data_IF_482497788414
#
_entry.id   IF_482497788414
#
_cell.length_a   1.000
_cell.length_b   1.000
_cell.length_c   1.000
_cell.angle_alpha   90.00
_cell.angle_beta   90.00
_cell.angle_gamma   90.00
#
_symmetry.space_group_name_H-M   'P 1'
#
loop_
_entity.id
_entity.type
_entity.pdbx_description
1 polymer ?
#
# COMPACT_ATOMS: atom_id res chain seq x y z
N UNK A 1 -16.37 -25.50 17.82
CA UNK A 1 -16.38 -23.93 17.89
C UNK A 1 -16.96 -23.30 17.10
N UNK A 2 -18.28 -22.62 17.45
CA UNK A 2 -18.65 -21.43 16.95
C UNK A 2 -17.64 -20.23 16.22
N UNK A 3 -16.99 -20.04 14.98
CA UNK A 3 -16.89 -18.58 14.46
C UNK A 3 -16.78 -17.42 15.09
N UNK A 4 -16.14 -16.21 15.97
CA UNK A 4 -15.93 -15.32 16.35
C UNK A 4 -16.82 -14.41 15.24
N UNK A 5 -18.01 -13.38 16.24
CA UNK A 5 -18.44 -12.61 15.06
C UNK A 5 -17.70 -11.10 15.61
N UNK A 6 -17.38 -10.48 14.32
CA UNK A 6 -17.24 -9.00 14.99
C UNK A 6 -18.39 -8.41 14.63
N UNK A 7 -18.77 -7.42 16.10
CA UNK A 7 -19.98 -6.68 15.94
C UNK A 7 -20.20 -5.55 15.15
N UNK A 8 -21.20 -4.85 14.04
CA UNK A 8 -21.19 -3.97 13.56
C UNK A 8 -20.89 -2.61 14.35
N UNK A 9 -20.04 -1.88 13.75
CA UNK A 9 -19.53 -0.67 14.32
C UNK A 9 -20.23 0.49 13.84
N UNK A 10 -20.86 1.56 14.23
CA UNK A 10 -21.35 3.09 13.58
C UNK A 10 -20.38 3.70 12.95
N UNK A 11 -19.25 3.14 13.33
CA UNK A 11 -18.12 4.42 12.55
C UNK A 11 -17.14 3.43 11.73
N UNK A 12 -17.79 2.78 11.26
CA UNK A 12 -17.08 1.64 10.38
C UNK A 12 -17.00 2.18 9.38
N UNK A 13 -15.57 2.57 8.68
CA UNK A 13 -15.04 3.23 7.19
C UNK A 13 -15.28 2.14 6.11
N UNK A 14 -16.04 2.59 5.04
CA UNK A 14 -16.07 1.40 3.89
C UNK A 14 -14.86 1.53 3.43
N UNK A 15 -15.02 0.47 2.43
CA UNK A 15 -13.75 -0.11 2.05
C UNK A 15 -12.74 0.87 0.76
N UNK A 16 -13.88 1.97 0.39
CA UNK A 16 -12.90 2.68 -0.40
C UNK A 16 -12.74 4.08 0.41
N UNK A 17 -13.20 4.04 1.42
CA UNK A 17 -12.58 4.99 2.37
C UNK A 17 -10.89 4.40 3.10
N UNK A 18 -11.27 3.24 3.18
CA UNK A 18 -10.00 2.18 3.61
C UNK A 18 -9.21 2.23 2.90
N UNK A 19 -9.25 1.99 1.40
CA UNK A 19 -8.13 1.84 0.38
C UNK A 19 -7.72 3.25 0.70
N UNK A 20 -8.44 4.91 0.79
CA UNK A 20 -8.06 5.62 0.99
C UNK A 20 -6.91 6.26 1.85
N UNK A 21 -7.14 5.67 2.89
CA UNK A 21 -6.68 5.88 4.35
C UNK A 21 -5.41 5.09 3.91
N UNK A 22 -5.32 4.28 3.75
CA UNK A 22 -4.01 2.93 3.40
C UNK A 22 -3.12 4.05 2.52
N UNK A 23 -3.20 4.40 1.34
CA UNK A 23 -2.55 5.01 0.52
C UNK A 23 -2.23 6.26 1.28
N UNK A 24 -3.09 7.28 1.89
CA UNK A 24 -2.42 8.08 2.74
C UNK A 24 -1.10 8.19 3.68
N UNK A 25 -1.71 7.19 4.44
CA UNK A 25 -0.73 6.64 5.47
C UNK A 25 0.64 5.54 5.19
N UNK A 26 0.64 5.55 3.62
CA UNK A 26 1.82 5.21 2.70
C UNK A 26 2.71 6.55 2.33
N UNK A 27 1.85 7.80 1.89
CA UNK A 27 2.21 8.96 1.80
C UNK A 27 2.77 9.88 2.70
N UNK A 28 2.05 9.14 3.88
CA UNK A 28 2.37 10.31 5.15
C UNK A 28 4.09 9.61 5.85
N UNK A 29 4.24 8.53 5.64
CA UNK A 29 5.15 7.79 6.16
C UNK A 29 6.51 8.16 4.82
N UNK A 30 6.31 8.44 3.98
CA UNK A 30 7.63 8.71 2.61
C UNK A 30 8.04 9.79 2.77
N UNK A 31 6.73 11.68 3.05
CA UNK A 31 6.73 12.72 3.25
C UNK A 31 7.86 12.01 4.60
N UNK A 32 7.48 11.19 5.86
CA UNK A 32 8.32 11.38 6.43
C UNK A 32 10.18 10.82 6.82
N UNK A 33 9.94 9.95 5.73
CA UNK A 33 11.58 9.56 4.84
C UNK A 33 11.92 10.30 3.92
N UNK A 34 11.52 11.51 3.47
CA UNK A 34 12.56 12.67 3.11
C UNK A 34 12.47 13.55 4.33
N UNK A 35 12.08 13.69 5.25
CA UNK A 35 12.48 14.77 6.14
C UNK A 35 13.23 14.24 7.03
N UNK A 36 13.58 12.78 6.95
CA UNK A 36 14.94 11.62 7.77
C UNK A 36 15.87 12.09 6.82
N UNK A 37 15.76 11.94 5.60
CA UNK A 37 17.20 12.46 4.42
C UNK A 37 17.52 13.52 4.53
N UNK A 38 16.71 14.73 4.35
CA UNK A 38 16.79 15.87 4.52
C UNK A 38 17.81 16.31 5.71
N UNK A 39 17.10 15.71 6.93
CA UNK A 39 18.32 15.84 8.41
C UNK A 39 19.51 15.29 8.45
N UNK A 40 19.60 14.06 7.58
CA UNK A 40 20.96 13.66 7.57
C UNK A 40 21.71 13.90 6.77
N UNK A 41 20.97 14.83 5.86
CA UNK A 41 22.18 15.68 4.06
C UNK A 41 22.98 16.99 5.07
N UNK A 42 22.15 17.94 5.62
CA UNK A 42 21.94 19.46 7.09
C UNK A 42 23.42 18.28 7.84
N UNK A 43 22.92 17.28 8.49
CA UNK A 43 23.94 16.55 8.97
C UNK A 43 25.63 16.30 8.91
N UNK A 44 25.30 16.09 7.41
CA UNK A 44 26.79 15.82 6.75
C UNK A 44 26.80 17.24 6.53
N UNK A 45 26.70 17.82 6.21
CA UNK A 45 27.04 19.21 5.65
C UNK A 45 27.40 20.40 6.79
N UNK A 46 27.02 20.04 7.72
CA UNK A 46 27.34 20.75 9.38
C UNK A 46 28.69 19.95 9.68
N UNK A 47 29.04 18.69 9.95
CA UNK A 47 30.45 18.03 9.79
C UNK A 47 31.33 18.47 9.32
N UNK A 48 31.21 18.43 7.79
CA UNK A 48 32.04 18.56 6.56
C UNK A 48 32.27 20.25 6.30
N UNK A 49 31.44 21.47 6.50
CA UNK A 49 31.51 22.34 6.44
C UNK A 49 31.61 22.90 5.33
N UNK A 50 31.31 24.19 4.97
CA UNK A 50 31.02 24.84 3.40
C UNK A 50 32.12 24.47 2.37
N UNK A 51 33.54 24.38 2.95
CA UNK A 51 34.52 24.32 2.04
C UNK A 51 35.68 22.87 2.61
N UNK A 52 34.83 21.61 2.70
CA UNK A 52 35.58 20.85 3.49
C UNK A 52 36.65 21.04 4.40
N UNK A 53 36.14 21.76 5.35
CA UNK A 53 37.31 22.53 6.45
C UNK A 53 36.94 21.89 7.39
N UNK A 54 36.16 20.89 7.69
CA UNK A 54 35.92 20.09 9.11
C UNK A 54 36.00 20.82 10.08
N UNK A 55 34.88 21.73 10.65
CA UNK A 55 35.40 22.99 11.45
C UNK A 55 35.20 22.50 12.86
N UNK A 56 35.11 21.27 13.32
CA UNK A 56 35.21 20.80 14.76
C UNK A 56 36.58 20.05 15.08
N UNK A 57 37.66 20.13 13.78
CA UNK A 57 38.92 19.81 13.92
C UNK A 57 39.24 18.42 13.86
N UNK A 58 38.14 17.76 13.54
CA UNK A 58 37.86 15.71 13.64
C UNK A 58 38.89 15.24 13.83
N UNK A 59 38.89 13.96 14.33
CA UNK A 59 40.24 13.38 14.13
C UNK A 59 39.75 12.07 12.80
N UNK A 60 40.81 11.68 12.07
CA UNK A 60 40.47 10.89 11.22
C UNK A 60 39.69 9.50 11.49
N UNK A 61 39.28 8.87 12.64
CA UNK A 61 38.90 7.98 13.27
C UNK A 61 37.34 8.60 13.35
N UNK A 62 36.88 9.72 13.88
CA UNK A 62 36.10 10.43 14.18
C UNK A 62 34.88 10.86 12.47
N UNK A 63 35.79 11.02 11.61
CA UNK A 63 35.73 10.87 10.37
C UNK A 63 35.35 9.41 9.39
N UNK A 64 35.91 8.28 9.88
CA UNK A 64 35.26 6.97 9.54
C UNK A 64 34.16 6.75 9.98
N UNK A 65 34.25 6.50 11.53
CA UNK A 65 33.13 6.03 11.86
C UNK A 65 31.76 7.28 11.23
N UNK A 66 31.83 8.64 11.79
CA UNK A 66 30.62 8.96 11.10
C UNK A 66 30.40 8.65 9.79
N UNK A 67 30.78 8.28 8.52
CA UNK A 67 30.67 7.80 7.87
C UNK A 67 30.03 6.22 7.41
N UNK A 68 30.76 5.78 8.84
CA UNK A 68 30.03 4.17 8.86
C UNK A 68 28.73 4.55 9.45
N UNK A 69 28.27 5.87 10.07
CA UNK A 69 26.41 6.11 10.88
C UNK A 69 26.27 6.29 9.40
N UNK A 70 25.94 7.16 8.96
CA UNK A 70 25.57 7.94 7.43
C UNK A 70 25.42 6.73 7.03
N UNK A 71 26.08 5.53 6.64
CA UNK A 71 26.34 4.71 5.75
C UNK A 71 24.59 3.23 6.34
N UNK A 72 24.77 2.84 7.50
CA UNK A 72 24.12 2.65 8.39
C UNK A 72 22.44 3.30 8.54
N UNK A 73 22.35 4.63 8.21
CA UNK A 73 20.95 5.28 8.42
C UNK A 73 20.85 4.73 6.96
N UNK A 74 21.24 4.95 5.46
CA UNK A 74 21.05 5.07 4.22
C UNK A 74 20.53 4.09 4.22
N UNK A 75 21.63 2.45 4.50
CA UNK A 75 20.38 1.12 4.59
C UNK A 75 19.32 0.93 5.13
N UNK A 76 19.23 1.95 6.33
CA UNK A 76 17.91 1.55 6.72
C UNK A 76 16.67 2.06 6.09
N UNK A 77 17.14 3.25 5.48
CA UNK A 77 16.15 4.09 4.41
C UNK A 77 15.68 2.81 3.25
N UNK A 78 17.01 2.71 2.59
CA UNK A 78 16.38 2.22 1.54
C UNK A 78 15.46 0.94 2.32
N UNK A 79 15.85 -0.03 2.98
CA UNK A 79 14.77 -1.20 3.62
C UNK A 79 13.55 -0.51 3.58
N UNK A 80 13.53 0.59 4.31
CA UNK A 80 12.11 1.48 4.53
C UNK A 80 10.97 1.73 3.17
N UNK A 81 12.06 2.00 2.00
CA UNK A 81 11.27 2.69 1.10
C UNK A 81 10.87 1.03 0.60
N UNK A 82 11.77 -0.20 0.68
CA UNK A 82 11.57 -1.52 -0.12
C UNK A 82 9.90 -1.78 0.57
N UNK A 83 10.10 -1.61 2.13
CA UNK A 83 9.27 -1.52 2.44
C UNK A 83 7.81 -0.92 2.45
N UNK A 84 7.88 -0.05 1.95
CA UNK A 84 6.90 1.24 1.51
C UNK A 84 6.25 0.35 0.31
N UNK A 85 7.35 0.09 -0.73
CA UNK A 85 6.78 -0.28 -2.11
C UNK A 85 6.20 -1.55 -1.89
N UNK A 86 6.10 -2.44 -1.28
CA UNK A 86 5.72 -3.26 -0.91
C UNK A 86 4.49 -3.23 -0.54
N UNK A 87 3.91 -2.70 0.68
CA UNK A 87 2.69 -2.07 0.94
C UNK A 87 1.97 -1.15 0.26
N UNK A 88 2.17 -0.56 -0.75
CA UNK A 88 1.87 -0.31 -1.96
C UNK A 88 1.19 -1.08 -3.02
N UNK A 89 1.71 -1.97 -2.98
CA UNK A 89 1.87 -3.19 -3.92
C UNK A 89 0.68 -3.82 -3.55
N UNK A 90 0.50 -4.00 -2.19
CA UNK A 90 -0.63 -5.18 -1.92
C UNK A 90 -1.97 -4.41 -1.90
N UNK A 91 -1.62 -3.13 -1.30
CA UNK A 91 -3.10 -2.14 -1.39
C UNK A 91 -3.72 -2.24 -2.50
N UNK A 92 -2.84 -2.03 -3.85
CA UNK A 92 -3.03 -1.81 -5.18
C UNK A 92 -3.54 -3.14 -5.35
N UNK A 93 -3.58 -4.24 -5.56
CA UNK A 93 -3.35 -5.92 -5.53
C UNK A 93 -5.24 -5.69 -4.58
N UNK A 94 -5.45 -5.58 -3.70
CA UNK A 94 -6.61 -6.17 -2.41
C UNK A 94 -7.07 -5.00 -3.32
N UNK A 95 -7.31 -3.95 -4.25
CA UNK A 95 -8.21 -2.98 -4.34
C UNK A 95 -8.23 -3.24 -6.07
N UNK A 96 -7.98 -3.81 -6.69
CA UNK A 96 -7.69 -4.69 -8.35
C UNK A 96 -8.37 -5.78 -7.95
N UNK A 97 -8.04 -6.83 -6.73
CA UNK A 97 -9.23 -8.49 -6.67
C UNK A 97 -10.63 -7.77 -6.18
N UNK A 98 -10.61 -6.73 -5.99
CA UNK A 98 -12.33 -6.14 -5.54
C UNK A 98 -13.06 -6.33 -6.53
N UNK A 99 -12.84 -5.11 -7.56
CA UNK A 99 -13.08 -4.86 -8.20
C UNK A 99 -13.04 -6.05 -9.54
N UNK A 100 -11.79 -6.88 -9.39
CA UNK A 100 -12.34 -8.05 -10.43
C UNK A 100 -13.90 -9.21 -9.84
N UNK A 101 -14.06 -8.89 -8.49
CA UNK A 101 -15.17 -9.57 -7.92
C UNK A 101 -16.33 -8.99 -8.28
N UNK A 102 -16.71 -7.53 -8.38
CA UNK A 102 -17.76 -7.38 -8.55
C UNK A 102 -18.39 -6.85 -9.95
N UNK A 103 -17.22 -7.45 -10.73
CA UNK A 103 -17.67 -7.50 -12.02
C UNK A 103 -17.69 -9.00 -12.89
N UNK A 104 -17.72 -9.80 -11.75
CA UNK A 104 -18.14 -11.30 -11.94
C UNK A 104 -19.71 -11.22 -11.72
N UNK A 105 -20.14 -11.03 -10.60
CA UNK A 105 -21.51 -10.92 -9.89
C UNK A 105 -22.51 -10.22 -10.84
N UNK A 106 -22.13 -9.11 -11.92
CA UNK A 106 -22.91 -8.76 -12.59
C UNK A 106 -23.06 -9.24 -13.69
N UNK A 107 -22.24 -10.28 -14.48
CA UNK A 107 -22.05 -10.97 -15.45
C UNK A 107 -23.19 -12.75 -15.59
N UNK A 108 -23.08 -12.80 -14.05
CA UNK A 108 -24.15 -14.22 -13.73
C UNK A 108 -25.35 -13.59 -13.41
N UNK A 109 -25.71 -12.17 -13.16
CA UNK A 109 -26.93 -11.66 -12.55
C UNK A 109 -27.67 -11.30 -14.34
N UNK A 110 -26.84 -11.19 -15.14
CA UNK A 110 -27.71 -11.26 -16.75
C UNK A 110 -27.68 -12.58 -17.12
N UNK A 111 -27.10 -13.36 -16.97
CA UNK A 111 -27.06 -14.51 -17.55
C UNK A 111 -28.34 -15.57 -17.10
N UNK A 112 -28.71 -15.07 -15.04
CA UNK A 112 -29.61 -15.73 -14.93
C UNK A 112 -30.98 -15.46 -15.29
N UNK A 113 -31.13 -14.03 -15.63
CA UNK A 113 -32.30 -13.09 -16.08
C UNK A 113 -32.48 -14.03 -17.63
N UNK A 114 -32.18 -14.24 -18.31
CA UNK A 114 -32.18 -14.61 -19.69
C UNK A 114 -32.77 -16.29 -19.92
N UNK A 115 -32.24 -17.03 -18.79
CA UNK A 115 -32.49 -18.43 -18.41
C UNK A 115 -34.21 -18.78 -18.77
N UNK A 116 -35.19 -18.08 -18.28
CA UNK A 116 -36.43 -17.99 -17.68
C UNK A 116 -37.36 -17.59 -18.60
N UNK A 117 -36.99 -17.32 -19.89
CA UNK A 117 -37.98 -17.32 -21.09
C UNK A 117 -38.20 -18.14 -22.33
N UNK A 118 -37.07 -19.23 -21.81
CA UNK A 118 -37.42 -19.75 -23.34
C UNK A 118 -37.77 -21.80 -23.57
N UNK A 119 -38.30 -22.12 -22.33
CA UNK A 119 -38.96 -23.26 -21.89
C UNK A 119 -40.84 -23.57 -21.64
N UNK A 120 -41.63 -22.75 -22.27
CA UNK A 120 -42.53 -23.30 -22.81
C UNK A 120 -43.30 -22.77 -23.52
N UNK A 121 -43.03 -23.75 -24.76
CA UNK A 121 -43.49 -23.99 -25.80
C UNK A 121 -43.69 -25.26 -26.21
N UNK A 122 -44.54 -26.06 -26.34
CA UNK A 122 -45.38 -26.91 -27.63
C UNK A 122 -44.64 -28.31 -27.73
N UNK A 123 -45.37 -29.23 -27.13
CA UNK A 123 -44.94 -30.45 -27.51
C UNK A 123 -46.14 -31.35 -27.23
N UNK A 124 -47.63 -31.40 -27.35
CA UNK A 124 -48.42 -32.87 -27.92
C UNK A 124 -49.81 -32.32 -27.42
N UNK A 125 -50.33 -31.93 -28.94
CA UNK A 125 -52.05 -32.54 -29.61
C UNK A 125 -51.53 -33.04 -30.60
N UNK A 126 -51.71 -34.81 -30.32
CA UNK A 126 -52.26 -35.70 -31.64
C UNK A 126 -52.91 -36.37 -30.98
N UNK A 127 -53.91 -36.61 -31.51
CA UNK A 127 -54.73 -37.72 -31.32
C UNK A 127 -56.67 -37.44 -31.85
N UNK A 128 -56.08 -37.31 -33.34
CA UNK A 128 -57.45 -38.13 -33.82
C UNK A 128 -57.30 -39.60 -34.24
#
# INVERSE_FOLDING_TARGET
MSMPQIPESKYRPTYEETIIDLLESIALEEISLSHLMNAEAEKIQAFVGKSANFPMCSSYQEIITFNQSVNQIMDTMLMKEWLLLKKLEQVIQIDKRRKAASHKDDEITETEELIDEEDIKDDSSDWL
#
